data_IF_999720461467
#
_entry.id   IF_999720461467
#
_cell.length_a   1.000
_cell.length_b   1.000
_cell.length_c   1.000
_cell.angle_alpha   90.00
_cell.angle_beta   90.00
_cell.angle_gamma   90.00
#
_symmetry.space_group_name_H-M   'P 1'
#
loop_
_entity.id
_entity.type
_entity.pdbx_description
1 polymer ?
#
# COMPACT_ATOMS: atom_id res chain seq x y z
N UNK A 1 -22.25 -31.85 -51.58
CA UNK A 1 -21.41 -32.16 -51.12
C UNK A 1 -20.29 -31.63 -51.35
N UNK A 2 -19.85 -31.29 -50.18
CA UNK A 2 -17.86 -31.32 -49.96
C UNK A 2 -17.28 -30.84 -48.80
N UNK A 3 -16.96 -31.90 -48.07
CA UNK A 3 -16.63 -31.80 -46.63
C UNK A 3 -15.17 -30.72 -46.94
N UNK A 4 -14.23 -30.64 -45.68
CA UNK A 4 -13.00 -30.31 -45.53
C UNK A 4 -12.48 -28.89 -45.61
N UNK A 5 -11.88 -28.10 -44.34
CA UNK A 5 -10.86 -28.49 -43.01
C UNK A 5 -10.24 -27.55 -42.25
N UNK A 6 -10.74 -27.04 -41.33
CA UNK A 6 -9.68 -26.86 -40.18
C UNK A 6 -8.08 -25.99 -40.81
N UNK A 7 -7.92 -25.14 -40.30
CA UNK A 7 -6.60 -24.08 -39.34
C UNK A 7 -6.28 -22.89 -38.85
N UNK A 8 -6.32 -23.06 -37.67
CA UNK A 8 -5.70 -21.20 -37.08
C UNK A 8 -4.46 -21.45 -38.04
N UNK A 9 -4.76 -19.67 -38.48
CA UNK A 9 -3.07 -19.23 -38.16
C UNK A 9 -2.90 -17.79 -37.65
N UNK A 10 -2.24 -17.09 -36.52
CA UNK A 10 -2.46 -16.29 -36.02
C UNK A 10 -1.58 -15.04 -36.90
N UNK A 11 -1.67 -13.52 -36.92
CA UNK A 11 -1.16 -12.61 -37.08
C UNK A 11 -1.29 -11.27 -36.21
N UNK A 12 0.12 -10.76 -35.91
CA UNK A 12 0.08 -9.46 -35.52
C UNK A 12 -0.13 -8.49 -36.89
N UNK A 13 -0.69 -7.24 -36.04
CA UNK A 13 -0.11 -6.10 -36.11
C UNK A 13 -1.19 -5.00 -36.25
N UNK A 14 -0.67 -3.78 -35.21
CA UNK A 14 -0.27 -2.78 -35.21
C UNK A 14 -1.22 -1.51 -35.21
N UNK A 15 -1.17 -0.67 -34.31
CA UNK A 15 -1.87 0.50 -34.37
C UNK A 15 -1.34 1.45 -33.42
N UNK A 16 -0.51 2.01 -33.14
CA UNK A 16 -0.07 3.47 -33.14
C UNK A 16 -0.63 4.64 -31.88
N UNK A 17 0.25 4.79 -31.06
CA UNK A 17 -0.25 6.05 -29.84
C UNK A 17 0.74 6.35 -28.95
N UNK A 18 1.86 6.70 -29.38
CA UNK A 18 2.19 8.33 -28.65
C UNK A 18 3.18 8.07 -27.34
N UNK A 19 4.16 8.24 -27.54
CA UNK A 19 5.66 8.77 -26.46
C UNK A 19 4.52 9.26 -25.39
N UNK A 20 4.63 9.54 -24.24
CA UNK A 20 5.11 10.15 -23.12
C UNK A 20 5.53 9.46 -21.80
N UNK A 21 6.31 10.22 -20.82
CA UNK A 21 6.76 9.75 -19.71
C UNK A 21 7.54 8.18 -19.31
N UNK A 22 8.78 8.34 -19.46
CA UNK A 22 9.84 7.74 -19.04
C UNK A 22 9.72 7.29 -17.15
N UNK A 23 9.19 5.91 -17.52
CA UNK A 23 8.87 5.15 -15.62
C UNK A 23 10.23 4.75 -16.16
N UNK A 24 11.06 4.42 -14.87
CA UNK A 24 12.11 3.76 -14.80
C UNK A 24 11.79 2.10 -14.70
N UNK A 25 12.19 1.64 -15.58
CA UNK A 25 12.42 0.15 -16.07
C UNK A 25 12.24 -0.35 -14.66
N UNK A 26 11.02 -1.14 -14.05
CA UNK A 26 10.79 -1.98 -13.68
C UNK A 26 9.72 -2.81 -14.10
N UNK A 27 10.17 -3.39 -15.13
CA UNK A 27 8.74 -4.66 -15.70
C UNK A 27 9.95 -5.74 -16.39
N UNK A 28 10.77 -6.15 -15.76
CA UNK A 28 11.05 -7.87 -15.90
C UNK A 28 10.31 -8.37 -14.75
N UNK A 29 9.20 -8.84 -15.45
CA UNK A 29 8.55 -9.83 -14.51
C UNK A 29 9.47 -11.08 -14.39
N UNK A 30 9.81 -11.20 -13.15
CA UNK A 30 10.80 -11.70 -12.08
C UNK A 30 9.62 -13.21 -12.00
N UNK A 31 9.66 -14.31 -11.76
CA UNK A 31 8.78 -15.14 -11.14
C UNK A 31 9.06 -15.09 -9.63
N UNK A 32 8.20 -13.69 -9.14
CA UNK A 32 8.69 -13.40 -7.61
C UNK A 32 8.45 -14.68 -6.75
N UNK A 33 9.51 -16.01 -6.63
CA UNK A 33 9.43 -16.86 -5.67
C UNK A 33 8.17 -16.58 -4.57
N UNK A 34 7.23 -17.09 -4.24
CA UNK A 34 6.43 -17.06 -3.57
C UNK A 34 6.86 -17.36 -2.06
N UNK A 35 6.58 -16.36 -1.41
CA UNK A 35 7.75 -15.97 -0.14
C UNK A 35 6.29 -17.13 0.91
N UNK A 36 6.96 -17.96 1.26
CA UNK A 36 6.51 -19.16 2.34
C UNK A 36 6.59 -18.90 3.76
N UNK A 37 7.11 -18.11 3.98
CA UNK A 37 7.26 -18.01 5.63
C UNK A 37 7.96 -16.59 5.68
N UNK A 38 7.93 -15.76 6.74
CA UNK A 38 8.40 -14.46 7.31
C UNK A 38 9.70 -14.12 7.18
N UNK A 39 10.56 -16.12 7.75
CA UNK A 39 11.85 -15.81 7.90
C UNK A 39 12.33 -16.08 6.66
N UNK A 40 11.64 -16.58 5.89
CA UNK A 40 11.83 -17.06 4.18
C UNK A 40 11.94 -15.81 3.14
N UNK A 41 11.40 -14.44 3.82
CA UNK A 41 11.13 -13.09 2.98
C UNK A 41 12.71 -12.98 3.31
N UNK A 42 13.17 -12.38 1.96
CA UNK A 42 14.95 -11.75 2.52
C UNK A 42 14.65 -10.14 2.11
N UNK A 43 13.34 -9.86 1.44
CA UNK A 43 13.24 -8.64 1.35
C UNK A 43 11.47 -8.28 1.96
N UNK A 44 12.01 -8.64 3.38
CA UNK A 44 10.69 -8.23 4.47
C UNK A 44 10.43 -6.83 4.54
N UNK A 45 11.36 -6.17 4.94
CA UNK A 45 11.45 -4.58 4.86
C UNK A 45 10.63 -4.03 3.50
N UNK A 46 11.11 -4.22 2.73
CA UNK A 46 10.27 -3.87 1.12
C UNK A 46 9.16 -4.10 1.30
N UNK A 47 8.98 -5.63 1.22
CA UNK A 47 7.87 -5.83 1.15
C UNK A 47 6.72 -5.71 1.91
N UNK A 48 7.35 -4.93 3.42
CA UNK A 48 5.91 -4.73 4.22
C UNK A 48 5.81 -3.32 3.56
N UNK A 49 6.68 -2.60 3.13
CA UNK A 49 6.43 -1.14 3.12
C UNK A 49 5.77 -0.71 1.45
N UNK A 50 6.28 -2.31 0.66
CA UNK A 50 5.19 -1.95 -0.46
C UNK A 50 4.10 -2.38 -0.54
N UNK A 51 3.59 -3.60 0.36
CA UNK A 51 2.01 -3.75 1.23
C UNK A 51 1.44 -2.16 1.96
N UNK A 52 2.13 -1.27 2.24
CA UNK A 52 1.52 -0.33 3.23
C UNK A 52 1.37 0.89 2.30
N UNK A 53 2.37 0.98 0.97
CA UNK A 53 2.17 2.21 0.41
C UNK A 53 0.79 2.64 -0.16
N UNK A 54 0.03 1.91 -0.59
CA UNK A 54 -1.69 1.78 -1.10
C UNK A 54 -2.74 2.18 -0.41
N UNK A 55 -2.18 1.83 1.10
CA UNK A 55 -2.81 3.11 2.07
C UNK A 55 -2.67 4.13 1.81
N UNK A 56 -1.79 4.99 1.43
CA UNK A 56 -1.30 6.54 1.44
C UNK A 56 -1.95 7.02 0.10
N UNK A 57 -1.34 6.27 -1.04
CA UNK A 57 -1.53 6.66 -2.30
C UNK A 57 -2.43 6.40 -2.98
N UNK A 58 -3.60 5.33 -2.13
CA UNK A 58 -4.91 5.41 -3.13
C UNK A 58 -5.69 6.60 -2.67
N UNK A 59 -6.85 6.48 -4.01
CA UNK A 59 -7.33 7.78 -3.88
C UNK A 59 -8.94 7.29 -3.51
N UNK A 60 -9.70 5.81 -3.36
CA UNK A 60 -10.72 5.39 -3.06
C UNK A 60 -10.51 4.23 -1.52
N UNK A 61 -11.57 4.51 -0.62
CA UNK A 61 -11.72 3.61 0.44
C UNK A 61 -10.73 1.83 0.02
N UNK A 62 -11.41 1.57 -1.35
CA UNK A 62 -11.05 0.46 -1.63
C UNK A 62 -9.79 0.41 -1.86
N UNK A 63 -8.84 1.45 -2.55
CA UNK A 63 -7.59 1.12 -3.07
C UNK A 63 -6.97 1.43 -1.36
N UNK A 64 -6.87 1.91 -0.86
CA UNK A 64 -6.27 2.40 0.23
C UNK A 64 -6.27 0.61 1.09
N UNK A 65 -7.42 0.40 1.65
CA UNK A 65 -7.90 -1.25 1.89
C UNK A 65 -6.81 -2.32 1.07
N UNK A 66 -7.14 -2.07 -0.12
CA UNK A 66 -6.59 -3.40 -0.75
C UNK A 66 -5.66 -4.56 -0.20
N UNK A 67 -4.67 -3.58 0.53
CA UNK A 67 -2.93 -4.64 1.14
C UNK A 67 -3.86 -4.63 2.75
N UNK A 68 -4.68 -4.29 3.09
CA UNK A 68 -5.22 -4.25 4.80
C UNK A 68 -5.75 -5.77 5.04
N UNK A 69 -5.78 -6.37 5.57
CA UNK A 69 -6.22 -7.85 5.96
C UNK A 69 -7.13 -7.39 7.00
N UNK A 70 -8.26 -8.23 6.18
CA UNK A 70 -10.01 -7.74 6.05
C UNK A 70 -10.41 -6.78 6.19
N UNK A 71 -9.83 -5.65 5.18
CA UNK A 71 -9.85 -4.80 5.07
C UNK A 71 -11.03 -4.00 4.41
N UNK A 72 -12.23 -5.13 4.31
CA UNK A 72 -13.69 -4.62 3.89
C UNK A 72 -14.39 -4.15 4.91
N UNK A 73 -13.90 -4.16 6.41
CA UNK A 73 -14.30 -4.48 7.35
C UNK A 73 -14.49 -2.87 7.98
N UNK A 74 -13.49 -2.26 7.58
CA UNK A 74 -13.03 -0.91 7.84
C UNK A 74 -13.23 0.24 6.89
N UNK A 75 -14.42 -0.49 5.79
CA UNK A 75 -14.45 0.41 4.47
C UNK A 75 -14.41 1.85 5.05
N UNK A 76 -15.95 1.62 5.79
CA UNK A 76 -16.58 2.65 6.04
C UNK A 76 -16.03 3.99 6.63
N UNK A 77 -15.04 3.45 7.98
CA UNK A 77 -14.57 4.68 8.51
C UNK A 77 -13.08 4.83 7.67
N UNK A 78 -12.15 4.34 6.61
CA UNK A 78 -11.59 4.75 5.47
C UNK A 78 -12.40 5.66 5.11
N UNK A 79 -13.33 5.42 4.20
CA UNK A 79 -14.07 6.53 3.52
C UNK A 79 -13.87 7.97 4.17
N UNK A 80 -14.54 8.07 5.53
CA UNK A 80 -14.32 9.00 6.03
C UNK A 80 -13.29 9.79 6.53
N UNK A 81 -12.59 8.98 6.56
CA UNK A 81 -10.68 9.64 6.54
C UNK A 81 -10.42 9.93 5.39
N UNK A 82 -10.89 9.36 4.39
CA UNK A 82 -10.34 9.58 3.19
C UNK A 82 -10.87 10.66 2.46
N UNK A 83 -11.94 11.46 2.79
CA UNK A 83 -12.65 12.66 2.53
C UNK A 83 -11.93 13.73 3.36
N UNK A 84 -11.58 13.30 4.98
CA UNK A 84 -10.83 14.10 5.29
C UNK A 84 -9.62 14.72 4.79
N UNK A 85 -8.74 13.51 4.56
CA UNK A 85 -7.77 14.07 4.33
C UNK A 85 -7.75 15.03 2.59
N UNK A 86 -8.47 14.13 1.92
CA UNK A 86 -8.91 15.12 0.43
C UNK A 86 -9.28 16.53 0.96
N UNK A 87 -10.53 16.67 1.79
CA UNK A 87 -10.80 17.95 2.50
C UNK A 87 -9.08 19.07 3.08
N UNK A 88 -8.78 18.39 3.42
CA UNK A 88 -6.92 18.88 3.99
C UNK A 88 -5.97 19.52 2.85
N UNK A 89 -6.41 19.06 1.78
CA UNK A 89 -4.70 18.64 0.51
C UNK A 89 -4.02 18.24 1.07
N UNK A 90 -3.97 16.56 1.69
CA UNK A 90 -3.24 15.57 1.46
C UNK A 90 -3.29 14.64 0.91
N UNK A 91 -4.39 14.23 -0.20
CA UNK A 91 -4.65 13.37 -1.34
C UNK A 91 -3.67 13.39 -2.89
N UNK A 92 -2.96 14.33 -2.63
CA UNK A 92 -2.13 14.40 -4.43
C UNK A 92 -0.53 13.51 -4.02
N UNK A 93 -0.14 12.72 -4.88
CA UNK A 93 0.90 12.57 -4.86
C UNK A 93 2.21 12.98 -4.27
N UNK A 94 1.94 14.59 -4.23
CA UNK A 94 2.99 15.48 -4.60
C UNK A 94 2.99 16.03 -2.71
N UNK A 95 1.31 15.72 -2.19
CA UNK A 95 1.69 16.01 -0.59
C UNK A 95 0.88 15.02 0.36
N UNK A 96 1.16 13.74 -0.13
CA UNK A 96 1.18 12.63 0.65
C UNK A 96 2.21 12.10 1.20
N UNK A 97 1.74 11.78 2.63
CA UNK A 97 3.11 10.95 3.56
C UNK A 97 2.91 9.62 3.28
N UNK A 98 4.04 8.92 3.20
CA UNK A 98 3.96 7.40 2.58
C UNK A 98 5.27 7.07 3.76
N UNK A 99 5.09 5.81 4.11
CA UNK A 99 5.95 5.14 5.10
C UNK A 99 7.58 4.77 4.66
N UNK A 100 8.73 5.70 5.42
CA UNK A 100 9.63 5.36 5.55
C UNK A 100 10.43 4.92 6.55
N UNK A 101 11.75 4.48 6.26
CA UNK A 101 12.73 3.93 7.11
C UNK A 101 12.34 2.43 8.01
N UNK A 102 11.18 1.81 7.26
CA UNK A 102 10.72 0.86 7.83
C UNK A 102 11.39 -0.44 8.12
N UNK A 103 11.43 -0.68 9.38
CA UNK A 103 11.95 -2.18 9.96
C UNK A 103 11.30 -3.33 10.59
N UNK A 104 11.46 -4.17 9.85
CA UNK A 104 10.71 -5.08 10.53
C UNK A 104 11.08 -6.66 10.80
N UNK A 105 10.00 -7.26 11.70
CA UNK A 105 11.32 -8.49 12.29
C UNK A 105 9.86 -9.29 12.67
N UNK A 106 10.12 -10.66 12.29
CA UNK A 106 8.92 -11.92 12.24
C UNK A 106 8.38 -11.99 13.27
N UNK A 107 7.03 -12.44 13.73
CA UNK A 107 6.57 -12.07 14.67
C UNK A 107 5.84 -13.57 14.10
N UNK A 108 6.36 -14.78 14.56
CA UNK A 108 6.01 -16.24 13.70
C UNK A 108 6.29 -16.68 12.48
N UNK A 109 5.47 -17.35 12.09
CA UNK A 109 5.38 -18.44 10.74
C UNK A 109 5.09 -17.01 9.49
N UNK A 110 3.99 -16.53 9.53
CA UNK A 110 3.33 -15.40 8.91
C UNK A 110 3.52 -14.00 9.40
N UNK A 111 3.66 -13.84 10.46
CA UNK A 111 3.29 -12.68 11.03
C UNK A 111 4.62 -11.42 11.54
N UNK A 112 4.68 -10.37 11.17
CA UNK A 112 5.86 -9.53 11.06
C UNK A 112 5.65 -8.27 11.67
N UNK A 113 6.26 -8.15 12.86
CA UNK A 113 6.09 -6.33 13.52
C UNK A 113 7.26 -5.53 12.92
N UNK A 114 6.61 -4.42 12.54
CA UNK A 114 7.46 -3.34 12.07
C UNK A 114 7.64 -2.11 12.99
N UNK A 115 8.41 -1.22 12.62
CA UNK A 115 8.67 0.27 13.11
C UNK A 115 8.63 1.35 11.95
N UNK A 116 8.05 2.30 11.56
CA UNK A 116 8.01 3.58 10.10
C UNK A 116 7.98 4.08 10.71
N UNK A 117 9.09 5.22 9.67
CA UNK A 117 8.73 7.01 9.96
C UNK A 117 8.06 7.30 8.76
N UNK A 118 6.80 8.50 9.19
CA UNK A 118 6.22 8.95 7.66
C UNK A 118 7.25 10.06 7.10
N UNK A 119 6.90 10.11 5.69
CA UNK A 119 7.52 11.32 4.84
C UNK A 119 6.63 11.72 3.96
N UNK A 120 6.84 12.82 3.32
CA UNK A 120 6.34 13.30 1.79
C UNK A 120 6.66 12.39 0.82
N UNK A 121 5.85 12.12 -0.24
CA UNK A 121 6.34 11.39 -1.42
C UNK A 121 7.42 11.96 -2.33
N UNK A 122 6.69 13.67 -2.38
CA UNK A 122 7.67 14.40 -3.19
C UNK A 122 8.00 15.68 -2.63
N UNK A 123 9.06 15.91 -1.51
CA UNK A 123 9.35 17.03 -0.87
C UNK A 123 9.33 18.37 -2.06
N UNK A 124 8.52 19.37 -1.71
CA UNK A 124 8.93 20.65 -2.50
C UNK A 124 10.23 20.78 -2.53
N UNK A 125 11.47 21.05 -3.40
CA UNK A 125 12.68 21.37 -3.12
C UNK A 125 13.21 20.26 -2.22
N UNK A 126 14.79 20.69 -2.40
CA UNK A 126 15.84 20.03 -1.39
C UNK A 126 15.78 20.64 -0.08
N UNK A 127 14.91 20.13 0.81
CA UNK A 127 15.00 20.74 2.47
C UNK A 127 16.27 20.17 2.89
N UNK A 128 17.07 20.70 3.20
CA UNK A 128 18.07 20.83 4.19
C UNK A 128 18.00 20.24 5.24
N UNK A 129 16.64 19.79 5.58
CA UNK A 129 15.95 19.17 7.11
C UNK A 129 15.28 18.48 6.69
N UNK A 130 14.77 16.84 7.57
CA UNK A 130 14.30 16.14 7.20
C UNK A 130 12.70 16.80 7.51
N UNK A 131 11.79 16.80 6.74
CA UNK A 131 10.64 16.99 6.73
C UNK A 131 10.06 17.19 8.16
N UNK A 132 9.79 18.56 8.44
CA UNK A 132 9.40 19.13 10.01
C UNK A 132 7.89 18.50 10.54
N UNK A 133 6.96 17.15 9.85
CA UNK A 133 6.09 16.47 9.82
C UNK A 133 6.40 14.85 9.36
N UNK A 134 7.17 14.07 10.36
CA UNK A 134 6.97 12.69 10.75
C UNK A 134 8.22 11.85 10.36
N UNK A 135 9.28 12.68 10.06
CA UNK A 135 10.60 11.65 10.19
C UNK A 135 11.15 11.92 12.00
N UNK A 136 11.09 10.53 12.59
CA UNK A 136 12.14 10.39 13.91
C UNK A 136 10.24 10.11 14.71
N UNK A 137 9.14 9.88 14.34
CA UNK A 137 8.31 9.84 15.42
C UNK A 137 7.33 7.95 15.31
N UNK A 138 8.40 7.13 14.61
CA UNK A 138 8.90 6.03 14.95
C UNK A 138 7.25 4.91 15.25
N UNK A 139 6.50 4.88 14.40
CA UNK A 139 5.10 4.09 14.04
C UNK A 139 5.39 2.82 14.24
N UNK A 140 4.43 2.14 15.04
CA UNK A 140 4.39 0.84 14.81
C UNK A 140 3.67 -0.01 14.18
N UNK A 141 3.51 -1.00 13.68
CA UNK A 141 2.67 -1.68 13.41
C UNK A 141 3.14 -3.48 12.66
N UNK A 142 1.66 -4.20 12.35
CA UNK A 142 1.94 -5.33 12.37
C UNK A 142 1.34 -5.79 10.87
N UNK A 143 1.86 -6.50 10.37
CA UNK A 143 1.31 -7.37 8.37
C UNK A 143 1.31 -8.64 8.84
N UNK A 144 0.43 -9.37 8.17
CA UNK A 144 0.46 -10.97 8.50
C UNK A 144 0.95 -10.93 6.52
N UNK A 145 1.26 -12.32 6.38
CA UNK A 145 1.72 -13.02 4.72
C UNK A 145 0.54 -14.34 4.48
N UNK A 146 -0.52 -13.62 4.11
CA UNK A 146 -1.29 -14.65 3.39
C UNK A 146 -1.38 -14.66 1.97
N UNK A 147 -1.16 -16.14 1.54
CA UNK A 147 -0.49 -16.75 0.33
C UNK A 147 0.27 -15.97 -0.64
N UNK A 148 1.57 -15.69 0.09
CA UNK A 148 2.68 -15.24 -0.54
C UNK A 148 2.67 -13.32 -0.99
N UNK A 149 1.42 -13.01 -0.44
CA UNK A 149 1.23 -11.85 0.43
C UNK A 149 1.15 -10.75 1.35
N UNK A 150 1.87 -10.09 1.38
CA UNK A 150 2.31 -8.87 2.60
C UNK A 150 0.62 -8.48 2.97
N UNK A 151 -0.48 -8.21 4.04
CA UNK A 151 -1.23 -7.73 4.13
C UNK A 151 -0.82 -6.78 5.73
N UNK A 152 -1.29 -5.56 5.91
CA UNK A 152 -1.10 -4.84 6.74
C UNK A 152 -2.42 -5.03 7.57
N UNK A 153 -1.99 -5.01 8.84
CA UNK A 153 -2.98 -5.37 10.12
C UNK A 153 -4.19 -4.42 10.04
N UNK A 154 -5.60 -4.14 10.17
CA UNK A 154 -5.78 -3.68 10.25
C UNK A 154 -6.02 -2.50 11.58
N UNK A 155 -5.86 -2.90 12.47
CA UNK A 155 -5.02 -2.28 14.02
C UNK A 155 -4.12 -1.29 13.63
N UNK A 156 -3.32 -1.49 12.32
CA UNK A 156 -2.12 -0.54 12.48
C UNK A 156 -2.98 1.09 11.54
N UNK A 157 -3.90 0.64 10.55
CA UNK A 157 -4.25 1.66 9.78
C UNK A 157 -5.27 2.27 10.84
N UNK A 158 -6.19 1.41 11.48
CA UNK A 158 -6.80 2.48 12.50
C UNK A 158 -6.21 3.05 13.20
N UNK A 159 -5.11 2.98 14.06
CA UNK A 159 -4.24 3.54 14.78
C UNK A 159 -4.09 4.50 14.37
N UNK A 160 -3.44 4.27 13.07
CA UNK A 160 -2.63 5.82 12.16
C UNK A 160 -3.94 6.83 12.05
N UNK A 161 -5.37 6.22 11.73
CA UNK A 161 -6.56 7.34 11.41
C UNK A 161 -6.82 7.59 12.80
N UNK A 162 -6.47 7.26 13.94
CA UNK A 162 -6.95 7.95 15.00
C UNK A 162 -6.05 9.14 15.97
N UNK A 163 -5.08 8.98 15.27
CA UNK A 163 -3.79 10.58 14.77
C UNK A 163 -4.21 11.39 14.04
N UNK A 164 -5.32 11.06 13.38
CA UNK A 164 -5.26 12.07 12.58
C UNK A 164 -6.68 13.51 13.47
N UNK A 165 -5.80 14.11 13.55
CA UNK A 165 -6.67 15.46 14.62
C UNK A 165 -8.32 16.22 13.88
N UNK A 166 -8.33 16.20 12.20
CA UNK A 166 -9.19 16.19 11.49
C UNK A 166 -10.12 15.45 11.64
N UNK A 167 -10.28 13.86 11.97
CA UNK A 167 -11.02 12.78 12.38
C UNK A 167 -11.42 11.97 13.35
N UNK A 168 -11.19 13.02 14.80
CA UNK A 168 -10.98 12.45 16.07
C UNK A 168 -12.29 11.33 16.49
N UNK A 169 -13.41 11.01 15.93
CA UNK A 169 -14.10 10.04 16.14
C UNK A 169 -13.79 8.67 15.00
N UNK A 170 -13.24 8.75 14.31
CA UNK A 170 -13.34 7.34 13.18
C UNK A 170 -12.11 7.08 13.16
N UNK A 171 -11.01 7.05 14.28
CA UNK A 171 -10.19 6.08 14.73
C UNK A 171 -10.83 5.16 15.75
N UNK A 172 -11.57 5.33 16.91
CA UNK A 172 -12.42 4.54 17.41
C UNK A 172 -13.45 4.04 16.64
N UNK A 173 -13.72 4.08 15.84
CA UNK A 173 -15.25 3.09 14.80
C UNK A 173 -14.36 2.43 13.99
N UNK A 174 -13.36 2.90 13.73
CA UNK A 174 -12.10 1.77 12.76
C UNK A 174 -12.09 0.82 13.59
N UNK A 175 -11.25 0.80 14.75
CA UNK A 175 -10.99 -0.10 15.32
C UNK A 175 -11.65 -1.26 15.92
N UNK A 176 -13.11 -0.49 16.22
CA UNK A 176 -14.32 -1.30 16.38
C UNK A 176 -15.08 -2.11 15.48
N UNK A 177 -14.96 -1.87 14.16
CA UNK A 177 -15.31 -2.22 13.00
C UNK A 177 -14.35 -3.42 12.46
N UNK A 178 -12.86 -3.14 12.57
CA UNK A 178 -11.61 -4.09 12.48
C UNK A 178 -11.91 -5.59 13.61
N UNK A 179 -12.64 -4.99 14.96
CA UNK A 179 -12.51 -6.15 15.74
C UNK A 179 -13.88 -6.85 15.97
N UNK A 180 -14.99 -6.38 15.23
CA UNK A 180 -16.30 -7.10 14.84
C UNK A 180 -15.87 -8.40 13.93
#
# INVERSE_FOLDING_TARGET
MRRVAILLVASLALGTGLVTAASPAFAAKKKTAKITSCKADKNLNVNVQQAFIPFFTGQTAAERVANVLDGTKILAPVEVSTAAARASGQSSAATVTIPVKVVATCAGKTGARFTYDLALNQPASAVSSPPATGAGLNFAGDAVLVKGKWLIDPLTVCDLIGRNPSTPTVGPDCIKAASS
#
